data_IF_778674602885
#
_entry.id   IF_778674602885
#
_cell.length_a   1.000
_cell.length_b   1.000
_cell.length_c   1.000
_cell.angle_alpha   90.00
_cell.angle_beta   90.00
_cell.angle_gamma   90.00
#
_symmetry.space_group_name_H-M   'P 1'
#
loop_
_entity.id
_entity.type
_entity.pdbx_description
1 polymer ?
#
# COMPACT_ATOMS: atom_id res chain seq x y z
N UNK A 1 13.90 -4.93 7.08
CA UNK A 1 14.31 -4.19 6.39
C UNK A 1 12.92 -3.82 5.40
N UNK A 2 12.48 -2.92 5.18
CA UNK A 2 11.27 -2.54 4.13
C UNK A 2 11.94 -2.71 2.29
N UNK A 3 11.12 -3.09 1.70
CA UNK A 3 11.36 -3.04 0.52
C UNK A 3 12.22 -1.53 -0.25
N UNK A 4 11.79 -0.60 0.15
CA UNK A 4 12.64 0.49 -0.49
C UNK A 4 13.69 0.90 0.14
N UNK A 5 13.84 0.35 1.75
CA UNK A 5 15.20 0.59 2.40
C UNK A 5 16.34 -0.54 1.91
N UNK A 6 16.05 -1.69 1.04
CA UNK A 6 16.96 -2.64 0.37
C UNK A 6 17.10 -2.42 -1.06
N UNK A 7 16.29 -1.69 -1.77
CA UNK A 7 16.87 -1.41 -3.02
C UNK A 7 17.29 0.24 -2.91
N UNK A 8 17.25 0.91 -1.80
CA UNK A 8 17.88 1.88 -1.21
C UNK A 8 19.27 1.82 -1.38
N UNK A 9 19.73 0.57 -0.61
CA UNK A 9 20.98 0.01 -0.49
C UNK A 9 21.64 -0.87 -1.27
N UNK A 10 20.97 -1.40 -2.38
CA UNK A 10 20.86 -2.24 -3.35
C UNK A 10 21.59 -1.31 -4.45
N UNK A 11 21.02 -0.28 -4.70
CA UNK A 11 20.58 0.93 -5.95
C UNK A 11 20.93 2.20 -5.59
N UNK A 12 21.09 2.59 -4.46
CA UNK A 12 21.45 4.19 -3.92
C UNK A 12 22.61 4.19 -4.20
N UNK A 13 23.52 5.84 -4.65
CA UNK A 13 24.54 6.22 -4.41
C UNK A 13 25.43 7.22 -3.30
N UNK A 14 24.22 7.36 -2.24
CA UNK A 14 24.55 8.40 -1.39
C UNK A 14 25.18 7.33 -0.20
N UNK A 15 25.81 8.16 0.50
CA UNK A 15 27.03 7.40 1.60
C UNK A 15 25.43 6.52 2.83
N UNK A 16 25.03 7.13 3.23
CA UNK A 16 23.87 6.74 4.11
C UNK A 16 23.03 5.47 3.46
N UNK A 17 23.02 5.37 2.24
CA UNK A 17 22.15 4.60 1.41
C UNK A 17 23.15 3.00 1.02
N UNK A 18 24.26 3.26 0.72
CA UNK A 18 25.24 2.25 0.75
C UNK A 18 26.01 1.86 2.02
N UNK A 19 25.71 2.03 3.25
CA UNK A 19 26.38 2.31 4.41
C UNK A 19 26.22 0.51 4.27
N UNK A 20 25.14 0.15 4.55
CA UNK A 20 24.94 -1.30 4.80
C UNK A 20 25.30 -2.40 3.97
N UNK A 21 25.48 -1.81 2.24
CA UNK A 21 25.62 -2.69 1.78
C UNK A 21 26.54 -4.24 1.51
N UNK A 22 27.15 -3.89 2.19
CA UNK A 22 28.65 -5.16 2.65
C UNK A 22 27.87 -6.24 3.81
N UNK A 23 26.42 -5.76 4.53
CA UNK A 23 26.08 -6.63 5.28
C UNK A 23 25.22 -7.77 4.87
N UNK A 24 25.36 -7.41 3.41
CA UNK A 24 24.23 -8.30 2.47
C UNK A 24 25.03 -9.56 2.07
N UNK A 25 26.33 -9.05 2.09
CA UNK A 25 27.10 -10.66 1.53
C UNK A 25 27.17 -11.46 2.58
N UNK A 26 26.51 -13.07 1.71
CA UNK A 26 26.66 -14.31 2.81
C UNK A 26 25.28 -14.18 3.34
N UNK A 27 24.56 -13.53 2.75
CA UNK A 27 22.97 -13.25 3.84
C UNK A 27 21.95 -14.27 2.38
N UNK A 28 20.63 -14.28 3.33
CA UNK A 28 19.86 -15.22 2.70
C UNK A 28 18.76 -13.71 2.59
N UNK A 29 17.90 -13.32 1.55
CA UNK A 29 17.05 -12.43 1.42
C UNK A 29 16.07 -12.60 1.12
N UNK A 30 14.59 -12.63 1.45
CA UNK A 30 13.48 -12.83 1.43
C UNK A 30 12.23 -11.51 0.71
N UNK A 31 11.97 -11.76 -0.29
CA UNK A 31 11.43 -10.25 -0.62
C UNK A 31 9.88 -11.28 -0.67
N UNK A 32 8.55 -10.26 -0.09
CA UNK A 32 7.55 -10.38 0.08
C UNK A 32 7.11 -9.70 -0.70
N UNK A 33 5.58 -10.08 -1.40
CA UNK A 33 4.80 -9.02 -2.30
C UNK A 33 5.52 -8.71 -3.45
N UNK A 34 6.27 -9.42 -4.34
CA UNK A 34 6.84 -9.11 -5.11
C UNK A 34 6.05 -8.07 -6.40
N UNK A 35 4.77 -8.79 -6.81
CA UNK A 35 3.76 -8.20 -7.44
C UNK A 35 3.66 -7.00 -7.30
N UNK A 36 3.77 -5.89 -6.10
CA UNK A 36 3.50 -4.84 -5.95
C UNK A 36 4.55 -3.52 -6.56
N UNK A 37 5.74 -4.43 -6.84
CA UNK A 37 6.57 -3.71 -7.72
C UNK A 37 6.00 -3.10 -8.95
N UNK A 38 6.89 -2.47 -9.36
CA UNK A 38 6.01 -1.66 -10.65
C UNK A 38 6.44 -2.46 -11.65
N UNK A 39 5.48 -3.23 -13.03
CA UNK A 39 6.03 -3.88 -13.02
C UNK A 39 6.95 -3.66 -15.21
N UNK A 40 7.19 -2.46 -14.57
CA UNK A 40 8.22 -1.64 -15.91
C UNK A 40 9.45 -2.06 -15.56
N UNK A 41 9.89 -2.42 -13.93
CA UNK A 41 11.34 -2.77 -13.52
C UNK A 41 11.31 -4.55 -13.39
N UNK A 42 10.16 -5.14 -13.49
CA UNK A 42 10.63 -6.32 -13.15
C UNK A 42 11.87 -7.07 -13.81
N UNK A 43 11.99 -6.72 -15.46
CA UNK A 43 13.02 -7.55 -16.10
C UNK A 43 14.65 -7.25 -15.30
N UNK A 44 15.13 -5.60 -14.73
CA UNK A 44 15.86 -4.84 -14.53
C UNK A 44 15.95 -5.57 -13.06
N UNK A 45 15.05 -5.50 -12.03
CA UNK A 45 15.04 -5.90 -10.98
C UNK A 45 15.87 -7.68 -11.01
N UNK A 46 15.31 -8.41 -11.64
CA UNK A 46 15.36 -9.90 -11.59
C UNK A 46 16.94 -9.89 -12.63
N UNK A 47 17.43 -9.39 -13.56
CA UNK A 47 18.93 -9.14 -13.76
C UNK A 47 19.67 -8.65 -12.57
N UNK A 48 19.61 -7.66 -11.98
CA UNK A 48 20.40 -7.12 -10.79
C UNK A 48 20.04 -8.79 -9.50
N UNK A 49 19.03 -8.48 -9.22
CA UNK A 49 19.06 -9.56 -8.18
C UNK A 49 19.79 -10.56 -8.33
N UNK A 50 19.88 -11.33 -9.77
CA UNK A 50 20.71 -12.69 -10.31
C UNK A 50 21.58 -12.49 -9.90
N UNK A 51 22.88 -11.10 -10.77
CA UNK A 51 24.09 -10.38 -10.60
C UNK A 51 24.35 -10.39 -8.78
N UNK A 52 23.61 -9.73 -7.93
CA UNK A 52 23.96 -9.82 -6.61
C UNK A 52 24.09 -10.92 -5.91
N UNK A 53 23.43 -12.32 -6.36
CA UNK A 53 22.69 -13.17 -5.54
C UNK A 53 24.45 -14.00 -6.08
N UNK A 54 24.83 -13.88 -6.96
CA UNK A 54 26.09 -14.71 -7.53
C UNK A 54 27.40 -14.02 -6.48
N UNK A 55 27.39 -12.81 -7.49
CA UNK A 55 28.54 -11.94 -6.59
C UNK A 55 29.38 -11.73 -5.17
N UNK A 56 27.71 -11.65 -4.34
CA UNK A 56 27.90 -11.84 -3.23
C UNK A 56 27.70 -12.62 -2.22
N UNK A 57 27.01 -13.88 -2.57
CA UNK A 57 27.28 -15.11 -2.37
C UNK A 57 25.75 -14.95 -1.53
N UNK A 58 24.42 -14.39 -2.55
CA UNK A 58 23.30 -14.06 -1.38
C UNK A 58 22.27 -14.97 -2.14
N UNK A 59 21.38 -15.29 -0.85
CA UNK A 59 20.63 -16.12 -1.39
C UNK A 59 19.15 -15.60 -1.56
N UNK A 60 18.34 -15.45 -2.29
CA UNK A 60 16.72 -14.64 -2.79
C UNK A 60 15.91 -15.69 -2.55
N UNK A 61 14.93 -15.38 -1.93
CA UNK A 61 13.71 -16.26 -1.84
C UNK A 61 12.66 -15.20 -2.12
N UNK A 62 11.68 -15.45 -3.59
CA UNK A 62 10.85 -14.13 -3.95
C UNK A 62 9.10 -14.89 -3.36
N UNK A 63 8.89 -14.44 -2.25
CA UNK A 63 7.58 -15.11 -1.90
C UNK A 63 6.57 -13.98 -2.48
N UNK A 64 5.23 -14.45 -3.29
CA UNK A 64 4.14 -14.08 -3.43
C UNK A 64 2.68 -14.83 -3.45
N UNK A 65 1.48 -14.62 -3.32
CA UNK A 65 0.16 -14.88 -3.87
C UNK A 65 0.22 -15.62 -4.89
N UNK A 66 -0.02 -14.73 -5.93
CA UNK A 66 -0.18 -14.20 -6.98
C UNK A 66 1.28 -14.50 -8.31
N UNK A 67 2.29 -15.41 -7.30
CA UNK A 67 3.47 -14.91 -7.89
C UNK A 67 3.98 -15.01 -9.72
N UNK A 68 4.43 -14.08 -10.01
CA UNK A 68 5.01 -14.00 -11.66
C UNK A 68 5.83 -14.85 -12.06
N UNK A 69 6.51 -15.81 -13.07
CA UNK A 69 7.22 -16.76 -13.31
C UNK A 69 8.53 -15.58 -14.27
N UNK A 70 8.96 -14.53 -13.21
CA UNK A 70 9.84 -13.72 -13.81
C UNK A 70 11.25 -13.68 -14.54
N UNK A 71 11.57 -15.87 -14.73
CA UNK A 71 12.69 -16.24 -15.28
C UNK A 71 12.41 -15.87 -16.83
N UNK A 72 11.54 -15.43 -17.01
CA UNK A 72 11.20 -15.67 -18.64
C UNK A 72 11.37 -13.97 -19.01
N UNK A 73 11.65 -13.17 -18.38
CA UNK A 73 11.87 -11.62 -18.54
C UNK A 73 13.58 -11.67 -18.99
N UNK A 74 14.60 -12.83 -18.73
CA UNK A 74 16.28 -12.91 -18.36
C UNK A 74 16.56 -13.97 -19.07
N UNK A 75 17.88 -13.30 -20.09
CA UNK A 75 18.16 -14.62 -21.17
C UNK A 75 19.01 -15.79 -20.64
N UNK A 76 19.19 -15.03 -19.32
CA UNK A 76 20.06 -16.36 -18.49
C UNK A 76 19.08 -17.58 -17.91
N UNK A 77 19.57 -18.88 -18.61
CA UNK A 77 19.06 -20.17 -18.22
C UNK A 77 19.53 -20.55 -16.68
N UNK A 78 19.93 -19.84 -15.68
CA UNK A 78 19.89 -20.13 -14.59
C UNK A 78 18.41 -20.60 -13.88
N UNK A 79 17.75 -21.20 -13.78
CA UNK A 79 16.73 -21.42 -13.03
C UNK A 79 16.41 -21.38 -12.12
N UNK A 80 15.51 -20.86 -11.31
CA UNK A 80 14.67 -20.16 -10.08
C UNK A 80 14.26 -21.94 -9.40
N UNK A 81 14.25 -22.51 -8.54
CA UNK A 81 13.69 -23.53 -7.96
C UNK A 81 12.90 -23.02 -7.22
N UNK A 82 11.49 -23.71 -7.54
CA UNK A 82 10.22 -24.02 -6.65
C UNK A 82 10.44 -24.48 -5.55
N UNK A 83 10.48 -23.55 -4.73
CA UNK A 83 10.10 -24.42 -3.03
C UNK A 83 8.35 -24.75 -2.98
N UNK A 84 7.46 -24.66 -3.35
CA UNK A 84 6.26 -25.44 -3.39
C UNK A 84 5.92 -26.09 -5.00
N UNK A 85 6.43 -26.84 -5.12
CA UNK A 85 6.32 -27.85 -6.19
C UNK A 85 4.94 -28.11 -7.03
N UNK A 86 4.13 -28.36 -5.78
CA UNK A 86 2.82 -28.79 -6.26
C UNK A 86 1.67 -27.64 -5.45
N UNK A 87 1.85 -26.70 -5.76
CA UNK A 87 0.86 -25.42 -5.36
C UNK A 87 -0.22 -25.91 -5.52
N UNK A 88 -0.56 -26.35 -6.70
CA UNK A 88 -2.19 -26.64 -6.74
C UNK A 88 -2.69 -27.79 -6.09
N UNK A 89 -2.19 -27.94 -4.96
CA UNK A 89 -2.39 -29.37 -4.09
C UNK A 89 -3.35 -28.29 -2.63
N UNK A 90 -2.66 -27.14 -2.79
CA UNK A 90 -2.63 -25.92 -1.48
C UNK A 90 -4.05 -25.49 -1.78
N UNK A 91 -3.76 -24.85 -3.33
CA UNK A 91 -5.07 -24.07 -3.30
C UNK A 91 -6.10 -24.89 -3.72
N UNK A 92 -6.69 -26.05 -4.43
CA UNK A 92 -7.10 -27.24 -4.83
C UNK A 92 -7.85 -27.56 -3.65
N UNK A 93 -7.38 -27.41 -2.22
CA UNK A 93 -7.88 -28.10 -1.08
C UNK A 93 -9.13 -27.47 -0.47
N UNK A 94 -10.17 -28.16 -0.60
CA UNK A 94 -11.29 -27.88 -0.16
C UNK A 94 -11.74 -27.20 0.88
N UNK A 95 -10.88 -26.62 2.10
CA UNK A 95 -11.13 -25.26 3.12
C UNK A 95 -10.49 -23.83 2.32
N UNK A 96 -9.85 -24.21 1.30
CA UNK A 96 -9.16 -23.22 0.71
C UNK A 96 -9.69 -22.58 -0.86
N UNK A 97 -10.41 -24.00 -1.72
CA UNK A 97 -11.03 -23.50 -2.92
C UNK A 97 -12.53 -22.92 -2.56
N UNK A 98 -13.45 -23.01 -2.19
CA UNK A 98 -14.38 -22.23 -1.85
C UNK A 98 -14.69 -21.61 -0.45
N UNK A 99 -13.78 -20.73 0.14
CA UNK A 99 -13.44 -20.18 1.15
C UNK A 99 -13.86 -18.88 1.29
N UNK A 100 -14.07 -18.26 -0.19
CA UNK A 100 -14.64 -17.12 -0.64
C UNK A 100 -15.07 -16.78 -2.08
N UNK A 101 -16.93 -16.48 -2.15
CA UNK A 101 -17.32 -16.83 -3.36
C UNK A 101 -17.13 -15.21 -3.87
N UNK A 102 -16.43 -15.38 -5.52
CA UNK A 102 -16.76 -13.85 -6.03
C UNK A 102 -18.28 -13.48 -6.22
N UNK A 103 -18.99 -12.60 -6.74
CA UNK A 103 -19.76 -12.13 -7.21
C UNK A 103 -19.80 -10.81 -7.88
N UNK A 104 -20.10 -10.91 -9.33
CA UNK A 104 -20.11 -10.16 -10.50
C UNK A 104 -21.35 -9.57 -10.56
N UNK A 105 -22.31 -9.96 -10.01
CA UNK A 105 -23.80 -9.17 -9.90
C UNK A 105 -23.80 -7.67 -10.10
N UNK A 106 -22.86 -7.04 -9.42
CA UNK A 106 -22.69 -5.35 -9.52
C UNK A 106 -22.34 -4.91 -10.61
N UNK A 107 -21.53 -5.75 -11.58
CA UNK A 107 -20.66 -5.43 -12.89
C UNK A 107 -21.86 -4.96 -13.84
N UNK A 108 -22.97 -6.05 -14.15
CA UNK A 108 -23.77 -5.72 -15.01
C UNK A 108 -24.52 -4.21 -15.09
N UNK A 109 -24.40 -3.33 -13.87
CA UNK A 109 -24.69 -1.96 -14.09
C UNK A 109 -24.11 -1.20 -14.21
N UNK A 110 -24.14 0.19 -14.40
CA UNK A 110 -23.45 1.47 -14.04
C UNK A 110 -23.85 1.32 -12.85
N UNK A 111 -22.53 2.16 -11.99
CA UNK A 111 -22.53 1.90 -10.38
C UNK A 111 -22.61 3.40 -9.91
N UNK A 112 -23.29 3.43 -8.55
CA UNK A 112 -23.45 4.93 -8.12
C UNK A 112 -23.10 4.35 -6.56
N UNK A 113 -22.76 5.36 -6.05
CA UNK A 113 -22.96 5.34 -4.68
C UNK A 113 -24.18 5.24 -4.17
N UNK A 114 -24.68 5.78 -4.23
CA UNK A 114 -26.50 5.61 -3.63
C UNK A 114 -27.02 4.34 -3.92
N UNK A 115 -26.96 3.36 -5.09
CA UNK A 115 -26.75 2.18 -5.19
C UNK A 115 -26.38 1.20 -4.52
N UNK A 116 -24.72 1.54 -4.63
CA UNK A 116 -23.63 0.85 -3.77
C UNK A 116 -24.47 0.65 -2.05
N UNK A 117 -24.91 1.79 -1.42
CA UNK A 117 -25.40 2.41 -0.52
C UNK A 117 -26.50 1.27 -0.14
N UNK A 118 -27.11 1.26 -1.14
CA UNK A 118 -28.96 0.45 -0.73
C UNK A 118 -27.88 -0.82 -0.90
N UNK A 119 -27.48 -1.49 -1.65
CA UNK A 119 -27.25 -2.79 -1.63
C UNK A 119 -26.15 -3.53 -0.46
N UNK A 120 -25.47 -2.42 0.57
CA UNK A 120 -24.56 -2.66 1.46
C UNK A 120 -25.79 -2.53 2.87
N UNK A 121 -26.18 -1.65 2.90
CA UNK A 121 -27.72 -1.56 3.97
C UNK A 121 -28.59 -2.97 3.71
N UNK A 122 -29.11 -3.42 3.01
CA UNK A 122 -29.32 -4.70 2.91
C UNK A 122 -28.50 -5.82 4.04
N UNK A 123 -27.45 -5.75 3.07
CA UNK A 123 -26.57 -6.83 3.85
C UNK A 123 -26.09 -6.49 5.01
N UNK A 124 -26.09 -5.24 5.50
CA UNK A 124 -25.86 -4.65 7.72
C UNK A 124 -27.17 -5.46 8.14
N UNK A 125 -27.88 -5.43 7.55
CA UNK A 125 -29.05 -6.36 8.54
C UNK A 125 -28.77 -7.42 9.15
N UNK A 126 -27.82 -7.96 8.68
CA UNK A 126 -27.52 -9.43 8.49
C UNK A 126 -26.27 -9.91 10.03
N UNK A 127 -26.03 -8.49 10.44
CA UNK A 127 -25.26 -8.24 11.70
C UNK A 127 -23.80 -9.17 11.38
N UNK A 128 -23.36 -8.78 10.02
CA UNK A 128 -22.25 -9.09 9.47
C UNK A 128 -20.94 -8.10 9.76
N UNK A 129 -20.17 -8.62 9.59
CA UNK A 129 -18.37 -7.93 9.33
C UNK A 129 -18.15 -7.57 7.92
N UNK A 130 -18.17 -6.49 7.26
CA UNK A 130 -18.42 -5.40 6.37
C UNK A 130 -17.41 -5.07 5.47
N UNK A 131 -16.51 -5.07 4.54
CA UNK A 131 -15.61 -4.68 4.19
C UNK A 131 -15.67 -3.79 2.59
N UNK A 132 -15.47 -2.67 2.75
CA UNK A 132 -15.75 -1.80 0.97
C UNK A 132 -14.49 -1.21 1.25
N UNK A 133 -14.00 -1.62 -0.51
CA UNK A 133 -12.66 -0.71 -0.53
C UNK A 133 -12.78 0.35 -1.79
N UNK A 134 -12.44 1.16 -1.68
CA UNK A 134 -12.54 1.87 -2.89
C UNK A 134 -11.28 2.27 -3.06
N UNK A 135 -11.12 2.57 -4.70
CA UNK A 135 -10.07 3.78 -5.30
C UNK A 135 -9.37 4.71 -4.97
N UNK A 136 -10.59 5.26 -5.22
CA UNK A 136 -10.61 7.11 -4.65
C UNK A 136 -10.54 7.30 -3.29
N UNK A 137 -10.02 7.89 -2.74
CA UNK A 137 -10.28 8.11 -1.12
C UNK A 137 -11.63 9.19 -1.37
N UNK A 138 -11.92 10.39 -1.97
CA UNK A 138 -13.31 11.27 -2.52
C UNK A 138 -13.95 10.04 -2.18
N UNK A 139 -13.75 9.30 -2.94
CA UNK A 139 -15.49 8.21 -2.93
C UNK A 139 -15.66 7.39 -2.00
N UNK A 140 -14.24 6.97 -1.15
CA UNK A 140 -14.74 5.93 -0.19
C UNK A 140 -15.02 7.06 1.52
N UNK A 141 -14.44 8.36 1.34
CA UNK A 141 -15.11 9.12 2.28
C UNK A 141 -16.65 9.66 2.41
N UNK A 142 -16.87 10.19 1.19
CA UNK A 142 -18.22 10.18 0.74
C UNK A 142 -19.13 9.32 1.18
N UNK A 143 -18.80 8.09 0.41
CA UNK A 143 -19.87 6.35 1.17
C UNK A 143 -19.56 6.05 2.21
N UNK A 144 -18.50 6.64 3.31
CA UNK A 144 -18.36 6.38 4.67
C UNK A 144 -19.41 7.70 4.89
N UNK A 145 -19.44 8.71 4.57
CA UNK A 145 -20.61 10.06 5.26
C UNK A 145 -21.99 9.50 4.83
N UNK A 146 -22.24 9.13 3.67
CA UNK A 146 -23.63 8.52 3.65
C UNK A 146 -24.14 7.53 4.14
N UNK A 147 -22.87 6.45 4.79
CA UNK A 147 -23.23 5.59 5.27
C UNK A 147 -23.56 5.00 6.62
N UNK A 148 -22.50 5.88 7.53
CA UNK A 148 -22.87 6.40 8.82
C UNK A 148 -24.28 6.60 9.58
N UNK A 149 -25.03 7.36 9.41
CA UNK A 149 -25.85 7.91 9.73
C UNK A 149 -27.45 6.78 9.26
N UNK A 150 -27.27 5.83 8.26
CA UNK A 150 -28.04 5.21 7.59
C UNK A 150 -28.30 3.74 8.36
N UNK A 151 -27.11 3.08 9.01
CA UNK A 151 -26.78 1.81 9.46
C UNK A 151 -27.37 1.59 11.12
N UNK A 152 -27.57 0.54 11.87
CA UNK A 152 -27.35 0.37 13.17
C UNK A 152 -25.93 -0.05 13.47
N UNK A 153 -25.13 -0.44 12.63
CA UNK A 153 -23.89 -0.86 13.23
C UNK A 153 -22.70 0.24 13.02
N UNK A 154 -21.52 -0.16 14.10
CA UNK A 154 -20.88 0.54 13.91
C UNK A 154 -19.80 0.86 12.26
N UNK A 155 -19.84 1.94 11.77
CA UNK A 155 -19.06 2.38 10.53
C UNK A 155 -17.72 3.11 10.96
N UNK A 156 -16.78 2.24 10.64
CA UNK A 156 -15.51 2.51 10.64
C UNK A 156 -14.48 3.07 9.15
N UNK A 157 -14.03 4.13 8.86
CA UNK A 157 -12.94 4.63 8.19
C UNK A 157 -11.49 4.38 8.38
N UNK A 158 -10.99 4.01 6.94
CA UNK A 158 -8.88 4.08 7.07
C UNK A 158 -9.33 4.39 5.47
N UNK A 159 -8.03 5.33 5.15
CA UNK A 159 -7.66 5.59 4.31
C UNK A 159 -5.51 5.91 4.54
N UNK A 160 -5.28 6.05 2.96
CA UNK A 160 -4.01 6.47 2.87
C UNK A 160 -3.39 7.72 3.77
N UNK A 161 -4.83 8.56 3.64
CA UNK A 161 -4.40 9.85 4.75
C UNK A 161 -4.60 9.84 6.35
N UNK A 162 -4.74 8.78 6.48
CA UNK A 162 -4.95 8.00 7.92
C UNK A 162 -3.30 7.90 8.40
N UNK A 163 -3.42 8.61 10.45
CA UNK A 163 -1.99 8.78 10.57
C UNK A 163 -1.65 6.91 11.12
N UNK A 164 -0.86 6.29 11.70
CA UNK A 164 -0.23 5.24 11.76
C UNK A 164 -1.18 4.89 13.37
N UNK A 165 -1.09 5.68 13.96
CA UNK A 165 -2.08 5.46 15.36
C UNK A 165 -3.45 5.38 15.01
N UNK A 166 -4.04 6.27 13.97
CA UNK A 166 -5.57 6.02 13.62
C UNK A 166 -5.97 4.93 13.06
N UNK A 167 -4.80 4.44 11.86
CA UNK A 167 -4.98 2.81 11.46
C UNK A 167 -5.36 2.00 12.46
N UNK A 168 -4.30 1.75 13.66
CA UNK A 168 -4.13 1.10 14.58
C UNK A 168 -5.27 1.35 15.67
N UNK A 169 -5.93 2.08 16.06
CA UNK A 169 -7.15 2.16 16.60
C UNK A 169 -8.11 1.50 15.94
N UNK A 170 -8.39 1.91 14.32
CA UNK A 170 -9.51 1.40 13.60
C UNK A 170 -9.38 -0.04 13.82
N UNK A 171 -7.86 -1.08 13.59
CA UNK A 171 -8.03 -2.10 13.82
C UNK A 171 -8.41 -2.66 14.97
N UNK A 172 -8.05 -2.21 15.97
CA UNK A 172 -8.40 -2.62 17.16
C UNK A 172 -9.75 -2.66 17.52
N UNK A 173 -10.25 -1.49 17.59
CA UNK A 173 -11.73 -1.20 17.59
C UNK A 173 -12.62 -2.13 16.81
N UNK A 174 -12.30 -2.57 15.52
CA UNK A 174 -12.44 -3.85 14.86
C UNK A 174 -12.89 -4.92 14.83
N UNK A 175 -11.64 -5.52 16.01
CA UNK A 175 -11.67 -6.81 16.62
C UNK A 175 -12.38 -7.16 17.45
N UNK A 176 -13.02 -5.62 18.03
CA UNK A 176 -13.36 -5.85 19.57
C UNK A 176 -15.33 -5.90 19.12
N UNK A 177 -15.47 -5.67 17.70
CA UNK A 177 -17.03 -5.75 17.56
C UNK A 177 -17.32 -6.99 16.29
N UNK A 178 -18.43 -7.47 16.87
CA UNK A 178 -19.20 -8.61 16.31
C UNK A 178 -19.78 -8.19 14.48
N UNK A 179 -20.04 -6.77 14.74
CA UNK A 179 -21.31 -6.54 13.32
C UNK A 179 -20.41 -5.19 13.19
N UNK A 180 -19.88 -4.52 12.00
CA UNK A 180 -19.31 -3.89 11.79
C UNK A 180 -19.09 -3.59 9.89
N UNK A 181 -19.17 -2.32 10.10
CA UNK A 181 -18.77 -2.37 8.20
C UNK A 181 -17.31 -1.19 8.23
N UNK A 182 -16.09 -1.62 7.63
CA UNK A 182 -14.87 -1.13 7.19
C UNK A 182 -15.25 -0.44 5.74
N UNK A 183 -14.98 0.76 6.05
CA UNK A 183 -14.98 2.01 4.30
C UNK A 183 -13.93 1.96 4.60
N UNK A 184 -12.49 1.27 3.47
CA UNK A 184 -11.33 1.72 3.25
C UNK A 184 -10.50 1.93 1.93
N UNK A 185 -9.28 2.60 1.67
CA UNK A 185 -8.78 2.49 0.48
C UNK A 185 -8.04 1.19 0.53
N UNK A 186 -7.21 0.96 -0.47
CA UNK A 186 -6.25 0.35 -0.62
C UNK A 186 -5.20 -0.01 0.40
N UNK A 187 -5.11 0.85 1.14
CA UNK A 187 -4.07 0.12 2.67
C UNK A 187 -4.72 -0.76 3.54
N UNK A 188 -5.49 -1.27 3.23
CA UNK A 188 -6.31 -2.76 4.04
C UNK A 188 -5.56 -4.61 2.97
N UNK A 189 -5.16 -3.94 1.56
CA UNK A 189 -4.63 -4.82 1.13
C UNK A 189 -3.29 -5.56 1.58
N UNK A 190 -2.32 -4.86 2.24
CA UNK A 190 -1.02 -4.89 2.29
C UNK A 190 -0.94 -5.06 4.23
N UNK A 191 -0.25 -5.83 5.02
CA UNK A 191 0.25 -5.42 6.51
C UNK A 191 -1.23 -5.67 7.36
N UNK A 192 -2.19 -5.64 6.98
CA UNK A 192 -3.60 -5.49 8.00
C UNK A 192 -3.86 -7.12 8.06
N UNK A 193 -3.73 -7.58 9.53
CA UNK A 193 -4.52 -9.11 9.66
C UNK A 193 -6.19 -8.49 10.28
N UNK A 194 -7.10 -8.36 9.68
CA UNK A 194 -8.49 -8.67 9.44
C UNK A 194 -9.19 -9.57 8.99
N UNK A 195 -10.64 -9.97 9.53
CA UNK A 195 -11.12 -11.62 9.21
C UNK A 195 -12.44 -10.96 8.82
N UNK A 196 -12.99 -10.55 7.97
CA UNK A 196 -14.34 -9.80 7.14
C UNK A 196 -15.26 -11.11 6.84
N UNK A 197 -16.63 -11.11 6.81
CA UNK A 197 -17.23 -11.92 6.20
C UNK A 197 -18.32 -11.41 4.58
N UNK A 198 -18.15 -10.30 4.53
CA UNK A 198 -18.50 -10.00 3.12
C UNK A 198 -17.61 -8.57 2.83
N UNK A 199 -17.36 -8.84 1.15
CA UNK A 199 -16.15 -7.72 0.88
C UNK A 199 -17.28 -6.93 -0.40
N UNK A 200 -17.29 -5.79 -0.23
CA UNK A 200 -17.19 -4.78 -1.88
C UNK A 200 -16.07 -4.42 -1.89
N UNK A 201 -15.77 -4.74 -3.45
CA UNK A 201 -14.05 -4.13 -3.99
C UNK A 201 -14.77 -3.77 -5.18
N UNK A 202 -13.91 -2.19 -5.31
CA UNK A 202 -14.05 -1.60 -6.34
C UNK A 202 -12.82 -2.27 -7.64
N UNK A 203 -12.77 -2.41 -8.60
CA UNK A 203 -12.05 -2.75 -9.77
C UNK A 203 -11.05 -2.48 -9.86
N UNK A 204 -9.74 -3.13 -9.72
CA UNK A 204 -8.91 -2.57 -10.18
C UNK A 204 -7.84 -3.92 -10.79
N UNK A 205 -6.85 -4.12 -10.00
CA UNK A 205 -5.55 -4.81 -10.58
C UNK A 205 -6.00 -6.42 -9.96
N UNK A 206 -5.88 -7.61 -10.60
CA UNK A 206 -6.33 -8.70 -10.45
C UNK A 206 -5.46 -9.31 -9.07
N UNK A 207 -4.31 -9.25 -8.79
CA UNK A 207 -3.56 -9.26 -8.15
C UNK A 207 -3.97 -8.27 -6.28
N UNK A 208 -4.44 -6.91 -6.85
CA UNK A 208 -5.40 -6.56 -5.68
C UNK A 208 -6.56 -7.20 -5.06
N UNK A 209 -7.29 -7.46 -6.34
CA UNK A 209 -8.70 -8.29 -6.32
C UNK A 209 -8.21 -9.67 -5.13
N UNK A 210 -6.98 -10.44 -5.54
CA UNK A 210 -6.53 -11.77 -4.68
C UNK A 210 -6.42 -11.17 -3.21
N UNK A 211 -5.88 -10.27 -3.14
CA UNK A 211 -4.99 -9.80 -1.51
C UNK A 211 -6.71 -9.02 -1.06
N UNK A 212 -7.50 -8.51 -1.29
CA UNK A 212 -8.97 -8.32 -1.00
C UNK A 212 -9.74 -9.45 -0.83
N UNK A 213 -9.38 -10.46 -1.34
CA UNK A 213 -10.41 -11.64 -0.82
C UNK A 213 -9.69 -12.46 0.09
N UNK A 214 -8.49 -11.99 0.32
CA UNK A 214 -7.69 -12.89 1.44
C UNK A 214 -7.79 -12.46 3.11
N UNK A 215 -8.59 -10.96 2.40
CA UNK A 215 -9.31 -10.54 3.91
C UNK A 215 -10.91 -11.24 4.13
N UNK A 216 -11.06 -12.20 3.17
CA UNK A 216 -12.88 -12.20 3.78
C UNK A 216 -12.72 -13.71 3.96
N UNK A 217 -13.11 -14.29 5.06
CA UNK A 217 -13.50 -15.12 5.68
C UNK A 217 -12.10 -16.27 5.71
N UNK A 218 -11.02 -14.88 6.09
CA UNK A 218 -9.62 -15.31 6.21
C UNK A 218 -9.36 -16.94 7.36
N UNK A 219 -10.17 -16.60 8.19
CA UNK A 219 -9.89 -17.75 9.39
C UNK A 219 -10.70 -19.27 8.67
N UNK A 220 -11.28 -19.07 7.40
CA UNK A 220 -12.27 -20.27 6.73
C UNK A 220 -13.44 -21.16 7.84
N UNK A 221 -13.93 -20.23 8.73
CA UNK A 221 -15.15 -20.20 9.53
C UNK A 221 -16.32 -20.61 9.09
N UNK A 222 -16.41 -19.64 8.21
CA UNK A 222 -17.83 -19.43 7.41
C UNK A 222 -17.69 -19.32 5.65
N UNK A 223 -19.06 -18.66 5.30
CA UNK A 223 -19.08 -18.52 3.64
C UNK A 223 -18.26 -17.00 3.84
N UNK A 224 -17.18 -16.69 3.15
CA UNK A 224 -17.25 -15.13 2.32
C UNK A 224 -17.87 -15.15 1.01
N UNK A 225 -18.10 -13.80 0.99
CA UNK A 225 -18.63 -13.43 -0.36
C UNK A 225 -18.08 -11.99 -0.54
N UNK A 226 -17.89 -12.01 -1.71
CA UNK A 226 -16.87 -10.61 -2.08
C UNK A 226 -18.02 -10.33 -3.70
N UNK A 227 -18.60 -8.77 -3.43
CA UNK A 227 -19.21 -8.18 -4.41
C UNK A 227 -18.39 -6.97 -5.02
N UNK A 228 -17.85 -7.96 -6.40
CA UNK A 228 -17.15 -6.70 -7.27
C UNK A 228 -18.30 -5.63 -8.32
N UNK A 229 -17.55 -4.14 -7.45
CA UNK A 229 -18.03 -3.17 -8.58
C UNK A 229 -17.26 -2.20 -9.24
N UNK A 230 -17.63 -1.51 -10.43
CA UNK A 230 -16.79 -0.53 -10.91
C UNK A 230 -17.58 0.85 -11.05
N UNK A 231 -16.75 1.77 -9.64
CA UNK A 231 -16.85 3.21 -9.81
C UNK A 231 -16.24 3.88 -9.87
N UNK A 232 -14.86 3.85 -9.71
CA UNK A 232 -13.73 4.78 -10.14
C UNK A 232 -12.76 3.78 -10.55
N UNK A 233 -11.74 4.89 -11.51
CA UNK A 233 -10.64 4.20 -12.51
C UNK A 233 -9.73 4.06 -11.55
N UNK A 234 -9.36 2.39 -12.08
CA UNK A 234 -7.64 2.15 -11.34
C UNK A 234 -6.51 2.90 -11.78
N UNK A 235 -6.42 4.21 -12.81
CA UNK A 235 -5.56 5.01 -13.68
C UNK A 235 -5.62 6.26 -12.31
N UNK A 236 -6.47 6.29 -11.83
CA UNK A 236 -6.60 7.79 -10.69
C UNK A 236 -5.05 7.30 -9.91
N UNK A 237 -5.06 6.19 -9.42
CA UNK A 237 -4.06 5.59 -8.57
C UNK A 237 -2.83 4.80 -8.63
N UNK A 238 -3.39 4.08 -9.91
CA UNK A 238 -1.66 3.38 -10.53
C UNK A 238 -1.72 3.86 -11.91
N UNK A 239 -0.77 4.56 -12.17
CA UNK A 239 0.11 4.93 -13.20
C UNK A 239 0.01 4.65 -14.45
N UNK A 240 0.04 5.47 -15.80
CA UNK A 240 0.18 5.04 -17.04
C UNK A 240 1.64 4.16 -16.99
N UNK A 241 1.22 3.02 -17.73
CA UNK A 241 2.05 2.21 -18.11
C UNK A 241 2.37 0.57 -17.11
N UNK A 242 1.30 0.42 -15.97
CA UNK A 242 1.22 -0.93 -15.49
C UNK A 242 -0.22 -1.26 -16.31
N UNK A 243 -0.06 -2.30 -17.51
CA UNK A 243 -0.81 -3.34 -18.11
C UNK A 243 -1.81 -3.87 -17.57
N UNK A 244 -1.17 -3.74 -16.03
CA UNK A 244 -2.71 -4.90 -14.94
C UNK A 244 -4.11 -4.08 -15.40
N UNK A 245 -3.76 -2.55 -15.19
CA UNK A 245 -5.05 -2.01 -15.52
C UNK A 245 -5.74 -1.74 -16.07
N UNK A 246 -5.38 -2.18 -17.93
CA UNK A 246 -5.71 -2.13 -18.37
C UNK A 246 -7.34 -2.94 -19.06
N UNK A 247 -8.03 -2.33 -19.00
CA UNK A 247 -9.61 -3.27 -18.69
C UNK A 247 -9.40 -5.13 -19.32
N UNK A 248 -9.15 -5.33 -20.21
CA UNK A 248 -8.64 -6.89 -20.67
C UNK A 248 -7.67 -8.01 -19.75
N UNK A 249 -7.40 -7.32 -18.79
CA UNK A 249 -6.49 -7.60 -17.69
C UNK A 249 -7.29 -7.50 -16.00
N UNK A 250 -8.32 -7.04 -16.41
CA UNK A 250 -9.34 -6.88 -14.83
C UNK A 250 -10.24 -7.64 -14.86
N UNK A 251 -11.25 -7.65 -13.94
CA UNK A 251 -12.81 -8.45 -13.44
C UNK A 251 -13.71 -8.24 -14.27
N UNK A 252 -13.72 -7.32 -15.02
CA UNK A 252 -14.59 -7.05 -15.82
C UNK A 252 -14.86 -7.94 -17.49
N UNK A 253 -13.34 -8.02 -17.64
CA UNK A 253 -13.66 -9.68 -18.29
C UNK A 253 -13.37 -11.13 -17.80
N UNK A 254 -14.55 -12.08 -18.67
CA UNK A 254 -15.16 -13.49 -18.09
C UNK A 254 -13.38 -13.84 -17.89
N UNK A 255 -12.87 -13.93 -18.72
CA UNK A 255 -11.81 -14.65 -18.63
C UNK A 255 -11.11 -14.72 -17.31
N UNK A 256 -10.51 -13.24 -16.94
CA UNK A 256 -10.06 -12.62 -15.56
C UNK A 256 -10.40 -12.83 -14.01
N UNK A 257 -12.29 -13.27 -14.37
CA UNK A 257 -12.95 -13.62 -13.40
C UNK A 257 -13.01 -15.01 -12.89
N UNK A 258 -12.87 -15.63 -14.51
CA UNK A 258 -12.25 -17.69 -14.59
C UNK A 258 -10.39 -17.48 -13.57
N UNK A 259 -9.77 -16.61 -14.15
CA UNK A 259 -8.29 -16.60 -13.33
C UNK A 259 -8.40 -16.82 -12.04
N UNK A 260 -9.11 -15.73 -11.31
CA UNK A 260 -9.38 -15.13 -10.09
C UNK A 260 -9.96 -16.60 -9.17
N UNK A 261 -11.10 -17.47 -9.56
CA UNK A 261 -11.80 -18.19 -9.57
C UNK A 261 -10.89 -19.44 -8.83
N UNK A 262 -10.04 -19.61 -10.22
CA UNK A 262 -9.04 -20.99 -10.40
C UNK A 262 -8.25 -20.53 -9.75
N UNK A 263 -7.46 -19.46 -9.39
CA UNK A 263 -6.18 -19.19 -8.69
C UNK A 263 -5.30 -19.61 -9.46
N UNK A 264 -5.50 -19.68 -11.07
CA UNK A 264 -4.43 -19.95 -11.89
C UNK A 264 -3.63 -18.16 -12.82
N UNK A 265 -2.84 -17.64 -11.84
CA UNK A 265 -2.35 -16.56 -12.13
C UNK A 265 -1.04 -16.62 -12.94
N UNK A 266 -0.62 -18.13 -13.35
CA UNK A 266 0.26 -18.22 -14.46
C UNK A 266 -0.16 -18.27 -15.74
N UNK A 267 -1.24 -18.49 -16.09
CA UNK A 267 -1.62 -17.79 -17.42
C UNK A 267 -2.13 -16.49 -17.36
N UNK A 268 -2.20 -15.56 -16.42
CA UNK A 268 -2.46 -14.15 -16.43
C UNK A 268 -1.04 -13.44 -16.45
N UNK A 269 -0.37 -13.68 -15.61
CA UNK A 269 1.37 -13.49 -15.86
C UNK A 269 2.06 -13.39 -17.25
N UNK A 270 1.52 -14.94 -18.00
CA UNK A 270 2.29 -15.25 -19.23
C UNK A 270 2.13 -14.55 -19.79
N UNK A 271 0.40 -13.24 -20.22
CA UNK A 271 0.09 -12.89 -21.10
C UNK A 271 0.74 -11.15 -20.80
N UNK A 272 1.05 -10.57 -19.64
CA UNK A 272 1.47 -9.86 -19.05
C UNK A 272 3.00 -9.45 -19.54
N UNK A 273 3.56 -10.81 -19.10
CA UNK A 273 5.10 -10.76 -19.15
C UNK A 273 5.76 -10.98 -21.29
N UNK A 274 4.70 -11.48 -21.54
CA UNK A 274 4.41 -11.34 -22.74
C UNK A 274 4.66 -10.00 -23.76
N UNK A 275 3.41 -9.07 -23.14
CA UNK A 275 3.05 -8.15 -23.68
C UNK A 275 4.47 -7.11 -23.44
N UNK A 276 4.62 -7.25 -21.55
CA UNK A 276 5.87 -6.11 -21.27
C UNK A 276 7.28 -6.66 -22.34
N UNK A 277 7.54 -7.77 -22.50
CA UNK A 277 8.76 -8.15 -23.21
C UNK A 277 8.90 -7.38 -24.52
N UNK A 278 7.50 -7.44 -25.66
CA UNK A 278 7.43 -6.95 -26.69
C UNK A 278 7.48 -5.05 -26.46
N UNK A 279 6.91 -4.59 -25.48
CA UNK A 279 7.10 -3.22 -24.82
C UNK A 279 9.03 -2.93 -24.89
N UNK A 280 9.07 -3.54 -24.51
CA UNK A 280 10.74 -2.94 -23.64
C UNK A 280 11.47 -3.17 -24.94
N UNK A 281 11.12 -4.01 -25.75
CA UNK A 281 12.24 -3.86 -27.29
C UNK A 281 12.03 -3.27 -27.93
N UNK A 282 10.73 -2.19 -28.12
CA UNK A 282 9.88 -1.17 -28.95
C UNK A 282 10.76 0.22 -28.67
N UNK A 283 10.66 0.54 -27.20
CA UNK A 283 10.67 1.59 -26.54
C UNK A 283 12.51 1.40 -26.47
N UNK A 284 13.11 2.20 -27.49
CA UNK A 284 14.36 2.33 -27.95
C UNK A 284 15.54 2.73 -26.48
N UNK A 285 14.81 3.97 -25.83
CA UNK A 285 15.22 4.64 -24.85
C UNK A 285 15.06 3.98 -23.51
N UNK A 286 14.37 3.03 -23.47
CA UNK A 286 14.15 2.14 -22.89
C UNK A 286 14.12 0.41 -22.48
N UNK A 287 15.17 0.10 -23.47
CA UNK A 287 15.46 -0.85 -23.72
C UNK A 287 16.95 -1.57 -22.66
N UNK A 288 16.29 -2.97 -21.83
CA UNK A 288 17.27 -3.47 -20.54
C UNK A 288 18.91 -3.37 -21.43
N UNK A 289 19.36 -3.78 -22.81
CA UNK A 289 20.53 -3.31 -22.91
C UNK A 289 21.50 -2.27 -23.10
N UNK A 290 20.58 -1.61 -23.64
CA UNK A 290 20.71 0.13 -23.52
C UNK A 290 21.04 0.80 -21.88
N UNK A 291 19.92 0.15 -21.20
CA UNK A 291 20.28 0.68 -19.54
C UNK A 291 21.46 -0.08 -19.17
N UNK A 292 21.58 -0.94 -19.29
CA UNK A 292 22.54 -1.62 -18.44
C UNK A 292 24.26 -1.33 -19.07
N UNK A 293 24.21 -1.35 -20.52
CA UNK A 293 25.35 -0.64 -21.10
C UNK A 293 25.44 1.00 -21.16
N UNK A 294 24.72 1.68 -21.03
CA UNK A 294 24.89 2.91 -21.12
C UNK A 294 24.81 3.77 -19.89
N UNK A 295 24.33 3.01 -18.61
CA UNK A 295 24.26 3.73 -17.24
C UNK A 295 24.93 2.50 -16.31
N UNK A 296 24.33 1.57 -15.86
CA UNK A 296 25.50 0.31 -15.25
C UNK A 296 26.59 0.17 -15.71
N UNK A 297 26.61 -0.14 -17.27
CA UNK A 297 28.52 -0.17 -17.47
C UNK A 297 29.01 0.84 -17.42
N UNK A 298 28.87 1.89 -17.49
CA UNK A 298 29.38 3.43 -17.51
C UNK A 298 29.45 3.69 -15.97
N UNK A 299 29.08 2.82 -14.96
CA UNK A 299 29.25 3.27 -13.40
C UNK A 299 28.70 4.54 -13.48
N UNK A 300 27.27 5.15 -14.16
CA UNK A 300 26.02 6.17 -13.86
C UNK A 300 25.60 5.85 -12.90
N UNK A 301 26.00 5.56 -11.42
CA UNK A 301 24.95 5.24 -10.31
C UNK A 301 23.88 6.25 -9.98
N UNK A 302 23.76 7.76 -10.10
CA UNK A 302 22.36 8.66 -10.25
C UNK A 302 21.27 8.32 -10.72
N UNK A 303 21.96 7.65 -12.12
CA UNK A 303 20.84 7.32 -12.72
C UNK A 303 20.57 6.23 -13.04
N UNK A 304 21.16 5.01 -12.17
CA UNK A 304 20.50 3.73 -12.20
C UNK A 304 19.63 3.96 -10.62
N UNK A 305 20.26 4.45 -9.69
CA UNK A 305 19.05 4.73 -8.40
C UNK A 305 18.22 5.31 -8.97
N UNK A 306 18.25 6.35 -9.65
CA UNK A 306 16.86 7.37 -10.13
C UNK A 306 16.23 5.72 -10.74
N UNK A 307 16.43 5.26 -11.76
CA UNK A 307 15.65 3.96 -12.35
C UNK A 307 15.23 3.13 -11.42
N UNK A 308 16.12 2.75 -10.39
CA UNK A 308 15.64 1.54 -9.74
C UNK A 308 14.59 1.88 -8.93
N UNK A 309 14.22 2.73 -8.30
CA UNK A 309 13.57 3.42 -7.57
C UNK A 309 11.90 2.56 -7.24
N UNK A 310 11.63 1.91 -6.26
CA UNK A 310 10.64 1.62 -6.17
C UNK A 310 9.20 2.18 -6.02
N UNK A 311 9.28 2.66 -5.83
CA UNK A 311 8.24 4.17 -5.64
C UNK A 311 8.31 5.25 -6.50
N UNK A 312 7.82 5.76 -7.51
CA UNK A 312 8.09 6.78 -8.77
C UNK A 312 7.32 7.93 -7.97
N UNK A 313 7.45 8.28 -6.69
CA UNK A 313 7.54 9.64 -6.41
C UNK A 313 7.96 10.59 -6.97
N UNK A 314 7.67 11.53 -7.95
CA UNK A 314 7.94 12.70 -8.72
C UNK A 314 7.21 13.60 -7.29
N UNK A 315 6.85 13.49 -6.88
CA UNK A 315 6.19 14.36 -5.50
C UNK A 315 6.66 14.02 -4.05
N UNK A 316 7.58 15.18 -3.80
CA UNK A 316 8.14 15.23 -2.55
C UNK A 316 6.73 15.29 -1.69
N UNK A 317 7.41 14.29 -1.10
CA UNK A 317 6.22 14.50 0.09
C UNK A 317 7.20 14.72 1.39
N UNK A 318 6.21 15.59 2.08
CA UNK A 318 6.87 16.02 3.75
C UNK A 318 6.08 16.05 4.47
N UNK A 319 6.61 15.45 5.81
CA UNK A 319 5.87 15.13 7.58
C UNK A 319 5.71 16.21 7.79
N UNK A 320 4.24 16.18 8.08
CA UNK A 320 3.61 17.77 8.90
C UNK A 320 2.53 17.15 10.05
N UNK A 321 3.16 17.63 11.21
CA UNK A 321 2.82 17.59 12.41
C UNK A 321 1.90 18.20 12.96
N UNK A 322 0.49 17.76 12.74
CA UNK A 322 -0.70 18.51 13.25
C UNK A 322 -1.24 18.23 14.82
N UNK A 323 -0.79 19.53 15.53
CA UNK A 323 -1.28 19.48 16.97
C UNK A 323 -2.33 19.29 17.24
N UNK A 324 -3.15 18.36 18.22
CA UNK A 324 -4.47 18.22 18.44
C UNK A 324 -4.32 17.68 19.50
N UNK A 325 -5.42 17.23 20.15
CA UNK A 325 -5.83 16.75 21.29
C UNK A 325 -6.58 15.41 20.82
N UNK A 326 -5.38 14.33 21.55
CA UNK A 326 -5.99 13.14 21.22
C UNK A 326 -6.61 12.10 22.37
N UNK A 327 -7.54 11.57 22.67
CA UNK A 327 -8.16 10.82 23.53
C UNK A 327 -8.03 9.49 23.24
N UNK A 328 -6.87 8.59 24.16
CA UNK A 328 -6.71 7.32 24.24
C UNK A 328 -7.82 6.34 24.28
N UNK A 329 -7.77 5.52 23.92
CA UNK A 329 -8.32 4.03 25.07
C UNK A 329 -8.98 3.60 25.99
N UNK A 330 -7.61 4.57 26.82
CA UNK A 330 -7.87 4.20 28.27
C UNK A 330 -8.32 5.64 28.88
N UNK A 331 -8.52 6.58 28.12
CA UNK A 331 -9.11 7.88 28.58
C UNK A 331 -8.42 9.25 28.84
N UNK A 332 -6.88 8.53 28.77
CA UNK A 332 -5.80 9.43 28.75
C UNK A 332 -5.52 10.73 27.45
N UNK A 333 -5.67 11.87 27.99
CA UNK A 333 -5.76 12.72 27.08
C UNK A 333 -4.09 13.10 26.43
N UNK A 334 -3.62 13.10 25.37
CA UNK A 334 -2.37 13.66 24.33
C UNK A 334 -1.84 14.48 23.78
N UNK A 335 -1.74 15.60 24.27
CA UNK A 335 -1.59 17.19 23.51
C UNK A 335 -0.17 17.01 22.91
N UNK A 336 -0.60 17.14 21.67
CA UNK A 336 0.54 17.48 20.46
C UNK A 336 1.13 18.50 20.41
N UNK A 337 0.75 19.77 21.13
CA UNK A 337 2.13 20.75 21.39
C UNK A 337 2.82 20.49 22.45
N UNK A 338 2.06 19.76 23.94
CA UNK A 338 3.30 19.22 24.82
C UNK A 338 4.10 17.93 23.78
N UNK A 339 3.70 17.37 22.84
CA UNK A 339 4.80 16.08 22.62
C UNK A 339 5.72 16.38 21.96
N UNK A 340 5.74 17.91 21.03
CA UNK A 340 6.27 18.31 20.37
C UNK A 340 7.44 19.49 20.93
N UNK A 341 6.87 19.67 21.88
CA UNK A 341 7.71 20.59 22.56
C UNK A 341 8.81 19.68 23.85
N UNK A 342 8.31 18.62 23.93
CA UNK A 342 9.10 17.35 24.86
C UNK A 342 10.24 16.93 23.55
N UNK A 343 9.64 16.97 21.95
CA UNK A 343 10.83 16.33 21.57
C UNK A 343 11.84 17.80 21.08
N UNK A 344 11.41 18.62 20.78
CA UNK A 344 12.59 19.63 21.25
C UNK A 344 13.24 19.94 22.08
N UNK A 345 12.93 20.03 23.22
CA UNK A 345 13.79 20.10 24.59
C UNK A 345 14.72 18.98 24.52
N UNK A 346 14.07 17.25 24.31
CA UNK A 346 15.35 16.43 24.60
C UNK A 346 16.25 16.59 22.97
N UNK A 347 15.92 17.26 21.52
CA UNK A 347 17.22 17.52 20.68
C UNK A 347 17.93 18.58 21.36
N UNK A 348 18.34 19.41 21.70
CA UNK A 348 18.66 20.81 22.53
C UNK A 348 19.64 20.39 23.96
N UNK A 349 19.10 18.61 24.82
CA UNK A 349 19.39 18.53 25.42
C UNK A 349 21.00 17.80 25.60
N UNK A 350 21.88 18.70 25.86
CA UNK A 350 23.44 18.33 25.63
C UNK A 350 23.84 17.86 27.04
N UNK A 351 23.28 17.82 28.83
CA UNK A 351 23.91 17.34 29.54
C UNK A 351 23.12 16.14 29.50
N UNK A 352 22.40 15.35 28.94
CA UNK A 352 22.07 13.90 28.91
C UNK A 352 23.17 13.30 28.23
N UNK A 353 23.12 11.71 28.64
CA UNK A 353 23.85 10.67 28.28
C UNK A 353 23.41 10.52 27.10
N UNK A 354 24.33 10.38 26.06
CA UNK A 354 23.51 10.29 24.42
C UNK A 354 22.85 8.74 24.36
N UNK A 355 23.21 7.61 25.43
CA UNK A 355 22.41 6.32 25.05
C UNK A 355 21.13 6.89 25.59
N UNK A 356 20.80 7.13 26.47
CA UNK A 356 19.97 7.97 27.63
C UNK A 356 18.77 8.53 26.43
N UNK A 357 18.76 9.66 25.99
CA UNK A 357 18.55 10.66 25.29
C UNK A 357 18.21 9.70 23.91
N UNK A 358 19.13 8.54 23.37
CA UNK A 358 18.01 8.03 22.04
C UNK A 358 16.95 7.28 22.42
N UNK A 359 17.44 6.79 23.87
CA UNK A 359 15.60 5.82 24.11
C UNK A 359 14.80 6.91 24.10
N UNK A 360 14.84 8.18 24.87
CA UNK A 360 13.61 9.27 24.99
C UNK A 360 13.66 9.68 23.92
N UNK A 361 14.17 9.76 23.12
CA UNK A 361 13.78 10.53 21.65
C UNK A 361 13.08 9.28 21.23
N UNK A 362 13.36 7.85 20.85
CA UNK A 362 12.58 6.77 20.81
C UNK A 362 11.10 6.82 20.64
N UNK A 363 10.92 7.23 22.20
CA UNK A 363 9.65 6.81 23.12
C UNK A 363 8.57 8.29 22.58
N UNK A 364 9.07 9.18 22.46
CA UNK A 364 8.71 10.76 21.94
C UNK A 364 8.41 10.34 20.82
N UNK A 365 8.95 10.57 19.48
CA UNK A 365 8.83 9.64 18.19
C UNK A 365 7.54 8.95 17.66
N UNK A 366 7.74 7.85 18.86
CA UNK A 366 6.14 7.04 18.68
C UNK A 366 5.08 7.49 18.92
N UNK A 367 5.40 8.37 20.16
CA UNK A 367 4.14 9.24 20.55
C UNK A 367 3.50 10.46 19.09
N UNK A 368 5.17 11.21 18.48
CA UNK A 368 4.70 11.86 17.32
C UNK A 368 4.29 11.11 16.09
N UNK A 369 4.19 10.05 15.91
CA UNK A 369 3.19 9.75 15.32
C UNK A 369 2.09 9.33 15.24
N UNK A 370 1.60 9.61 16.02
CA UNK A 370 0.17 9.79 16.24
C UNK A 370 -0.68 10.91 15.34
N UNK A 371 0.38 12.46 15.79
CA UNK A 371 0.08 13.51 15.05
C UNK A 371 0.63 13.91 13.43
N UNK A 372 1.27 12.91 12.76
CA UNK A 372 2.20 12.77 11.93
C UNK A 372 1.57 12.06 10.60
N UNK A 373 1.42 13.20 9.45
CA UNK A 373 0.39 12.92 7.92
C UNK A 373 1.55 13.61 7.23
N UNK A 374 1.42 12.76 6.28
CA UNK A 374 2.10 12.64 4.64
C UNK A 374 1.45 13.96 3.80
N UNK A 375 1.85 14.55 3.37
CA UNK A 375 1.37 15.88 2.43
C UNK A 375 2.12 15.89 1.17
N UNK A 376 1.80 16.17 0.17
CA UNK A 376 2.47 16.46 -1.00
C UNK A 376 3.31 17.91 -1.16
N UNK A 377 4.39 17.88 -1.11
CA UNK A 377 5.22 19.34 -0.75
C UNK A 377 4.84 20.15 -2.30
N UNK A 378 3.93 21.46 -2.34
CA UNK A 378 3.90 22.24 -3.03
C UNK A 378 4.86 23.65 -3.65
N UNK A 379 4.86 24.02 -4.39
CA UNK A 379 5.66 25.08 -4.88
C UNK A 379 6.23 26.24 -3.78
N UNK A 380 4.85 26.45 -2.96
CA UNK A 380 4.91 27.46 -1.80
C UNK A 380 4.38 26.69 -0.51
N UNK A 381 4.51 26.76 0.68
CA UNK A 381 3.71 26.51 1.39
C UNK A 381 2.37 27.15 2.10
N UNK A 382 1.67 26.31 2.36
CA UNK A 382 -0.12 27.08 2.09
C UNK A 382 -0.22 27.16 3.28
N UNK A 383 0.56 27.17 4.47
CA UNK A 383 0.30 27.40 5.89
C UNK A 383 1.23 28.59 6.61
N UNK A 384 0.17 29.49 6.93
CA UNK A 384 0.55 30.83 7.09
C UNK A 384 1.49 30.95 8.50
N UNK A 385 1.46 29.97 9.44
CA UNK A 385 2.20 29.76 10.55
C UNK A 385 2.64 28.11 10.65
N UNK A 386 4.16 27.79 10.72
CA UNK A 386 4.36 26.45 11.21
C UNK A 386 5.91 26.90 11.20
N UNK A 387 6.48 26.25 12.22
CA UNK A 387 7.42 25.97 12.61
C UNK A 387 8.41 24.08 12.01
N UNK A 388 9.35 24.58 11.89
CA UNK A 388 10.32 23.18 11.07
C UNK A 388 11.54 22.36 12.30
N UNK A 389 11.43 21.35 12.03
CA UNK A 389 12.86 20.89 13.12
C UNK A 389 13.38 19.50 11.51
N UNK A 390 14.37 19.71 10.92
CA UNK A 390 14.50 18.81 10.35
C UNK A 390 14.09 18.80 8.73
N UNK A 391 12.79 17.90 8.68
CA UNK A 391 12.16 17.37 7.76
C UNK A 391 10.35 17.72 7.98
N UNK A 392 10.49 17.77 9.26
CA UNK A 392 9.12 17.67 9.67
C UNK A 392 8.81 19.28 10.19
N UNK A 393 7.23 19.59 9.64
CA UNK A 393 6.61 20.70 9.73
C UNK A 393 5.99 20.62 10.78
N UNK A 394 5.59 21.66 11.87
CA UNK A 394 4.49 21.52 12.43
C UNK A 394 3.82 22.78 12.59
N UNK A 395 2.57 22.53 12.49
CA UNK A 395 0.94 22.85 12.74
C UNK A 395 0.30 23.01 13.83
N UNK A 396 0.49 23.97 14.75
CA UNK A 396 -0.22 24.34 16.02
C UNK A 396 -2.00 23.97 16.14
N UNK A 397 -2.54 24.93 14.90
CA UNK A 397 -3.75 24.72 15.31
C UNK A 397 -4.25 23.79 13.81
N UNK A 398 -3.52 21.99 14.34
CA UNK A 398 -4.07 21.13 13.54
C UNK A 398 -5.46 20.56 13.98
N UNK A 399 -5.51 20.80 14.82
CA UNK A 399 -7.28 20.36 14.49
C UNK A 399 -8.37 21.21 13.15
N UNK A 400 -8.13 22.25 13.12
CA UNK A 400 -8.68 22.98 11.94
C UNK A 400 -8.83 21.83 10.85
N UNK A 401 -7.94 21.24 10.59
CA UNK A 401 -7.66 20.55 9.26
C UNK A 401 -8.63 19.36 9.56
N UNK A 402 -9.28 19.39 10.21
CA UNK A 402 -10.41 17.79 10.54
C UNK A 402 -11.50 17.95 10.36
N UNK A 403 -12.38 17.34 10.16
CA UNK A 403 -13.87 17.22 9.72
C UNK A 403 -14.54 16.23 10.58
N UNK A 404 -14.68 15.51 11.58
CA UNK A 404 -15.50 14.10 11.97
C UNK A 404 -14.54 13.49 12.40
N UNK A 405 -13.62 14.27 12.42
CA UNK A 405 -11.84 13.42 12.99
C UNK A 405 -11.17 12.71 12.21
N UNK A 406 -12.04 12.97 10.51
CA UNK A 406 -11.33 12.74 9.35
C UNK A 406 -10.48 13.60 9.00
N UNK A 407 -8.93 13.44 8.48
CA UNK A 407 -8.09 14.87 8.56
C UNK A 407 -8.84 15.34 6.46
N UNK A 408 -9.25 16.18 6.66
CA UNK A 408 -9.42 17.16 5.41
C UNK A 408 -8.42 17.48 4.28
N UNK A 409 -7.75 16.66 3.65
CA UNK A 409 -6.45 17.11 2.67
C UNK A 409 -6.86 17.99 1.56
N UNK A 410 -7.76 18.29 1.19
CA UNK A 410 -7.76 19.45 0.38
C UNK A 410 -7.74 21.12 1.13
N UNK A 411 -8.17 21.03 2.23
CA UNK A 411 -7.79 22.19 3.26
C UNK A 411 -6.36 22.07 4.02
N UNK A 412 -6.10 21.16 3.88
CA UNK A 412 -4.42 21.37 4.71
C UNK A 412 -3.61 21.61 3.68
N UNK A 413 -4.13 21.04 2.45
CA UNK A 413 -2.99 21.52 0.34
C UNK A 413 -3.14 23.03 0.51
N UNK A 414 -4.28 23.51 1.08
CA UNK A 414 -4.81 24.89 0.36
C UNK A 414 -4.69 26.08 1.73
N UNK A 415 -3.90 25.28 2.97
CA UNK A 415 -3.68 26.22 4.06
C UNK A 415 -4.92 26.53 4.79
N UNK A 416 -6.30 26.06 4.98
CA UNK A 416 -7.53 26.37 5.16
C UNK A 416 -7.98 27.58 4.12
N UNK A 417 -7.18 28.03 3.66
CA UNK A 417 -8.28 29.14 2.57
C UNK A 417 -9.83 28.52 1.85
N UNK A 418 -10.31 28.08 1.72
CA UNK A 418 -11.33 27.48 0.98
C UNK A 418 -12.05 28.80 0.24
N UNK A 419 -11.49 29.52 -0.73
CA UNK A 419 -12.30 30.59 -1.23
C UNK A 419 -13.53 30.10 -2.29
N UNK A 420 -14.62 30.22 -1.56
CA UNK A 420 -15.98 30.29 -2.13
C UNK A 420 -16.28 31.13 -3.30
#
# INVERSE_FOLDING_TARGET
>A
FTHVTLFKTLFGHEKEDIFAFHQLCNSVIVLDEIQSYRNSLWSEIITFLKGYAKLMNIKIIIMSATLPNLEVLTDNKENAVSLIPERDRYFKHPVFAERVIPDYSLLKQKMTLELLCKHVQKQALKEKRILIEFISKKSAEHFYRMLVDTVDCEVLFMSGDSSIWERQQTIDRLLQLKSVILVATQVIEAGVDIDMDIGYKDCSKLDSEEQFMGRINRSCKGEGIVYFFNLDSARMVYRDGDIRIDEDFTVLKPDMQEILRTKNFADYYEEILKIRKRRTKEENENNLENFFEEKAGRLNYPKVSEKMRLIDDQREMMNVFLSRILTLPDGEEVCGDEVWQEYEELLHDKEMDYSEQRVKLHDVKCRMNMFVYQVEKGSTFPWDEYEQIGDMYFIRNGEAYFENDILNREKLETGGELFF
#
